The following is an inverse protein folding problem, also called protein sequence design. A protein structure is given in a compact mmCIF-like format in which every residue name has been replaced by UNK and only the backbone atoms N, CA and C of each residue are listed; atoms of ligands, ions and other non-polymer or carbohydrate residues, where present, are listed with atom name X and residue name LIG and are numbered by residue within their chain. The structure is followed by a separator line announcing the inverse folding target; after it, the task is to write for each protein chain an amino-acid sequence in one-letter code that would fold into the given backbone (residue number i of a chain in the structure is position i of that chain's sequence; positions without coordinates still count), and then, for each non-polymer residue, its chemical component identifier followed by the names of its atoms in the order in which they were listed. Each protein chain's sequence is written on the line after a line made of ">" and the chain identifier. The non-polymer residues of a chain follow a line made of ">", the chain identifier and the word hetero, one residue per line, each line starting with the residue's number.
data_IF_734083140420
#
_entry.id   IF_734083140420
#
_cell.length_a   1.000
_cell.length_b   1.000
_cell.length_c   1.000
_cell.angle_alpha   90.00
_cell.angle_beta   90.00
_cell.angle_gamma   90.00
#
_symmetry.space_group_name_H-M   'P 1'
#
loop_
_entity.id
_entity.type
_entity.pdbx_description
1 polymer ?
#
# COMPACT_ATOMS: atom_id res chain seq x y z
N UNK A 1 -11.31 26.85 -2.24
CA UNK A 1 -11.74 25.50 -3.07
C UNK A 1 -11.76 24.37 -2.39
N UNK A 2 -10.77 23.56 -2.21
CA UNK A 2 -10.77 22.62 -0.86
C UNK A 2 -11.70 22.28 0.20
N UNK A 3 -12.18 23.19 1.18
CA UNK A 3 -12.75 23.62 2.23
C UNK A 3 -14.02 23.01 1.58
N UNK A 4 -14.88 23.62 0.35
CA UNK A 4 -16.17 23.99 -0.01
C UNK A 4 -16.29 22.81 -0.78
N UNK A 5 -15.47 22.22 -1.21
CA UNK A 5 -15.81 20.62 -2.15
C UNK A 5 -15.93 19.74 -0.98
N UNK A 6 -15.11 19.44 0.32
CA UNK A 6 -15.09 18.89 1.61
C UNK A 6 -16.97 19.08 1.74
N UNK A 7 -16.88 20.18 2.19
CA UNK A 7 -18.85 20.91 2.90
C UNK A 7 -19.69 20.04 1.99
N UNK A 8 -19.57 20.45 0.72
CA UNK A 8 -20.98 19.66 0.32
C UNK A 8 -20.98 17.85 0.39
N UNK A 9 -20.05 17.43 0.89
CA UNK A 9 -20.41 15.81 1.18
C UNK A 9 -20.85 15.59 2.58
N UNK A 10 -21.65 14.97 2.70
CA UNK A 10 -22.37 14.75 4.32
C UNK A 10 -21.53 13.93 5.10
N UNK A 11 -22.07 13.92 6.27
CA UNK A 11 -21.51 13.20 7.32
C UNK A 11 -22.10 11.61 7.25
N UNK A 12 -21.15 10.91 7.62
CA UNK A 12 -21.41 9.47 7.77
C UNK A 12 -22.17 8.91 9.01
N UNK A 13 -23.15 8.30 9.34
CA UNK A 13 -23.96 7.91 10.13
C UNK A 13 -23.29 6.72 10.57
N UNK A 14 -23.11 6.22 11.87
CA UNK A 14 -21.99 5.08 12.25
C UNK A 14 -22.55 3.58 11.92
N UNK A 15 -23.99 3.62 11.15
CA UNK A 15 -24.41 2.55 10.24
C UNK A 15 -24.18 2.28 9.04
N UNK A 16 -23.90 3.83 8.61
CA UNK A 16 -23.47 4.42 7.03
C UNK A 16 -21.69 3.71 6.90
N UNK A 17 -21.43 3.92 8.13
CA UNK A 17 -19.50 3.69 8.45
C UNK A 17 -19.37 2.27 8.17
N UNK A 18 -20.26 1.79 9.42
CA UNK A 18 -20.32 0.25 9.59
C UNK A 18 -20.92 -0.77 7.89
N UNK A 19 -21.65 -0.34 7.57
CA UNK A 19 -21.76 -0.62 6.08
C UNK A 19 -20.69 -0.20 4.90
N UNK A 20 -20.31 0.48 4.92
CA UNK A 20 -19.12 1.14 3.82
C UNK A 20 -17.99 0.32 4.38
N UNK A 21 -17.45 -0.38 5.44
CA UNK A 21 -16.55 -1.10 5.84
C UNK A 21 -16.82 -3.00 5.50
N UNK A 22 -17.76 -2.70 5.48
CA UNK A 22 -18.51 -4.42 5.59
C UNK A 22 -18.35 -4.85 3.81
N UNK A 23 -18.80 -3.33 3.00
CA UNK A 23 -18.64 -3.09 1.62
C UNK A 23 -17.07 -3.56 1.44
N UNK A 24 -15.97 -2.78 1.58
CA UNK A 24 -14.86 -2.95 1.18
C UNK A 24 -14.56 -4.58 2.22
N UNK A 25 -15.10 -5.25 2.90
CA UNK A 25 -14.42 -6.36 3.49
C UNK A 25 -14.27 -7.20 2.07
N UNK A 26 -15.94 -7.46 2.21
CA UNK A 26 -17.03 -8.50 1.28
C UNK A 26 -16.29 -7.92 -0.36
N UNK A 27 -16.09 -7.13 -1.07
CA UNK A 27 -15.73 -6.32 -2.44
C UNK A 27 -13.82 -7.02 -2.26
N UNK A 28 -13.02 -6.83 -1.27
CA UNK A 28 -11.94 -6.86 -0.51
C UNK A 28 -11.58 -8.55 -1.08
N UNK A 29 -12.41 -9.33 -0.50
CA UNK A 29 -12.22 -10.97 -0.51
C UNK A 29 -12.77 -11.17 -1.94
N UNK A 30 -14.15 -10.53 -2.46
CA UNK A 30 -14.33 -11.15 -3.23
C UNK A 30 -13.32 -10.96 -4.93
N UNK A 31 -12.88 -9.68 -4.91
CA UNK A 31 -11.75 -9.57 -5.35
C UNK A 31 -10.67 -10.80 -5.59
N UNK A 32 -10.21 -11.23 -4.27
CA UNK A 32 -8.97 -11.73 -3.51
C UNK A 32 -9.42 -13.19 -4.05
N UNK A 33 -10.89 -14.26 -4.17
CA UNK A 33 -11.15 -14.64 -4.46
C UNK A 33 -10.60 -15.22 -6.03
N UNK A 34 -11.55 -14.12 -6.80
CA UNK A 34 -11.71 -13.87 -8.03
C UNK A 34 -10.17 -13.85 -9.02
N UNK A 35 -9.26 -13.33 -8.56
CA UNK A 35 -8.12 -13.41 -8.94
C UNK A 35 -7.67 -14.95 -8.55
N UNK A 36 -7.26 -15.32 -7.57
CA UNK A 36 -6.17 -16.54 -7.20
C UNK A 36 -7.77 -17.70 -7.62
N UNK A 37 -8.34 -17.67 -8.28
CA UNK A 37 -9.29 -18.52 -8.76
C UNK A 37 -8.46 -19.21 -10.04
N UNK A 38 -8.15 -18.05 -10.82
CA UNK A 38 -7.19 -18.40 -12.21
C UNK A 38 -6.00 -19.03 -11.65
N UNK A 39 -5.44 -20.02 -12.34
CA UNK A 39 -4.63 -20.62 -12.09
C UNK A 39 -3.25 -20.29 -12.11
N UNK A 40 -2.49 -19.47 -13.29
CA UNK A 40 -1.73 -18.58 -13.10
C UNK A 40 -1.02 -17.88 -11.62
N UNK A 41 -2.54 -17.41 -11.61
CA UNK A 41 -1.96 -15.99 -9.97
C UNK A 41 -2.22 -17.20 -8.45
N UNK A 42 -3.26 -18.50 -8.80
CA UNK A 42 -2.66 -19.79 -7.43
C UNK A 42 -1.22 -20.11 -7.51
N UNK A 43 -1.10 -20.51 -8.52
CA UNK A 43 0.41 -20.98 -8.71
C UNK A 43 1.25 -19.86 -8.20
N UNK A 44 1.37 -18.52 -8.32
CA UNK A 44 2.28 -17.81 -8.05
C UNK A 44 2.11 -17.20 -6.81
N UNK A 45 0.86 -17.22 -6.29
CA UNK A 45 0.28 -17.53 -4.80
C UNK A 45 1.23 -19.17 -4.27
N UNK A 46 0.98 -19.80 -4.50
CA UNK A 46 1.48 -20.72 -4.07
C UNK A 46 3.27 -21.12 -3.66
N UNK A 47 3.82 -20.30 -5.09
CA UNK A 47 5.50 -20.27 -4.93
C UNK A 47 6.22 -19.09 -4.30
N UNK A 48 5.14 -18.29 -4.07
CA UNK A 48 5.39 -17.01 -2.94
C UNK A 48 5.08 -17.67 -1.56
N UNK A 49 4.69 -18.02 -0.95
CA UNK A 49 4.45 -18.50 0.18
C UNK A 49 5.44 -19.57 0.49
N UNK A 50 5.81 -20.96 -0.40
CA UNK A 50 6.49 -21.70 -0.20
C UNK A 50 8.02 -21.11 -0.12
N UNK A 51 8.29 -20.16 -0.77
CA UNK A 51 9.45 -19.10 -0.58
C UNK A 51 9.47 -18.40 0.81
N UNK A 52 7.99 -18.13 1.48
CA UNK A 52 7.66 -17.57 2.70
C UNK A 52 8.22 -18.62 3.68
N UNK A 53 8.08 -20.18 3.22
CA UNK A 53 8.24 -21.16 4.12
C UNK A 53 9.58 -21.58 4.38
N UNK A 54 10.54 -21.63 3.48
CA UNK A 54 11.78 -21.52 3.60
C UNK A 54 12.87 -20.52 3.70
N UNK A 55 11.87 -19.38 4.26
CA UNK A 55 12.69 -18.49 4.79
C UNK A 55 13.35 -17.72 4.09
N UNK A 56 13.23 -17.84 2.23
CA UNK A 56 13.28 -16.98 1.24
C UNK A 56 12.87 -15.99 1.34
N UNK A 57 12.36 -15.24 1.90
CA UNK A 57 10.69 -14.00 1.76
C UNK A 57 10.65 -13.51 3.27
N UNK A 58 10.66 -12.42 4.12
CA UNK A 58 9.98 -12.18 4.83
C UNK A 58 8.88 -12.44 5.04
N UNK A 59 8.03 -13.20 6.04
CA UNK A 59 6.89 -13.30 6.76
C UNK A 59 6.18 -12.18 6.65
N UNK A 60 6.54 -11.41 7.23
CA UNK A 60 5.62 -9.64 7.90
C UNK A 60 5.51 -9.02 6.92
N UNK A 61 6.68 -8.53 5.74
CA UNK A 61 6.10 -8.31 4.23
C UNK A 61 5.11 -8.95 3.26
N UNK A 62 5.28 -10.17 3.86
CA UNK A 62 4.99 -10.97 2.44
C UNK A 62 3.03 -11.36 3.27
N UNK A 63 2.78 -11.73 4.21
CA UNK A 63 1.68 -12.26 4.98
C UNK A 63 0.95 -11.00 5.71
N UNK A 64 -0.47 -10.94 5.66
CA UNK A 64 -0.88 -10.23 6.50
C UNK A 64 -1.29 -10.71 7.56
N UNK A 65 -1.17 -10.68 9.03
CA UNK A 65 -1.62 -10.86 10.55
C UNK A 65 -2.62 -9.68 10.86
N UNK A 66 -4.00 -10.79 11.06
CA UNK A 66 -5.06 -10.13 11.91
C UNK A 66 -5.30 -11.37 12.89
N UNK A 67 -5.93 -10.43 14.13
CA UNK A 67 -6.21 -10.95 15.04
C UNK A 67 -7.94 -11.72 14.95
N UNK A 68 -9.02 -10.60 14.46
CA UNK A 68 -9.98 -10.82 14.41
C UNK A 68 -10.20 -12.19 13.54
N UNK A 69 -9.20 -12.51 12.12
CA UNK A 69 -9.65 -13.67 11.47
C UNK A 69 -9.08 -15.23 11.73
N UNK A 70 -8.14 -15.20 12.91
CA UNK A 70 -7.85 -16.33 13.43
C UNK A 70 -6.58 -16.62 12.81
N UNK A 71 -6.02 -15.14 12.44
CA UNK A 71 -4.44 -15.38 11.68
C UNK A 71 -3.71 -14.99 12.04
N UNK A 72 -3.08 -15.20 13.27
CA UNK A 72 -1.91 -14.66 14.21
C UNK A 72 -0.78 -15.36 13.36
N UNK A 73 0.95 -15.21 13.54
CA UNK A 73 1.55 -15.45 13.14
C UNK A 73 1.88 -17.25 13.39
N UNK A 74 1.58 -17.39 14.46
CA UNK A 74 2.10 -18.76 14.97
C UNK A 74 1.10 -19.90 14.70
N UNK A 75 -0.92 -19.20 14.29
CA UNK A 75 -1.34 -20.21 13.74
C UNK A 75 -1.12 -20.40 11.94
N UNK A 76 -0.58 -19.15 11.15
CA UNK A 76 0.09 -19.20 10.27
C UNK A 76 1.13 -20.05 9.78
N UNK A 77 1.95 -20.19 10.37
CA UNK A 77 2.98 -20.89 10.66
C UNK A 77 2.79 -22.67 10.64
N UNK A 78 2.12 -22.19 11.72
CA UNK A 78 1.10 -24.44 11.94
C UNK A 78 0.37 -24.43 10.47
N UNK A 79 -0.53 -24.05 10.01
CA UNK A 79 -0.99 -23.83 8.74
C UNK A 79 -0.24 -24.39 7.58
N UNK A 80 0.91 -23.65 7.26
CA UNK A 80 1.71 -23.11 6.57
C UNK A 80 2.41 -24.51 5.50
N UNK A 81 3.00 -25.77 6.42
CA UNK A 81 3.24 -26.82 5.61
C UNK A 81 2.01 -27.78 5.56
N UNK A 82 0.90 -27.30 5.86
CA UNK A 82 0.02 -28.64 5.51
C UNK A 82 -0.75 -28.17 4.71
N UNK A 83 -1.21 -26.44 4.39
CA UNK A 83 -1.78 -25.80 3.32
C UNK A 83 -1.13 -26.30 1.97
N UNK A 84 0.26 -25.88 1.72
CA UNK A 84 1.18 -25.83 0.89
C UNK A 84 1.59 -27.77 0.41
N UNK A 85 1.32 -28.42 0.97
CA UNK A 85 1.55 -30.35 0.77
C UNK A 85 -0.49 -30.32 -0.29
N UNK A 86 -1.04 -29.86 0.57
CA UNK A 86 -2.46 -29.97 -0.14
C UNK A 86 -2.23 -29.05 -1.65
N UNK A 87 -1.98 -27.97 -1.06
CA UNK A 87 -2.16 -26.79 -2.51
C UNK A 87 -1.36 -27.62 -3.59
N UNK A 88 0.08 -27.93 -3.32
CA UNK A 88 0.75 -28.97 -4.41
C UNK A 88 -0.27 -30.27 -4.84
N UNK A 89 -0.61 -30.94 -4.62
CA UNK A 89 -1.14 -31.84 -4.70
C UNK A 89 -2.84 -31.39 -5.44
N UNK A 90 -2.87 -30.15 -5.44
CA UNK A 90 -4.42 -29.99 -5.94
C UNK A 90 -3.94 -29.23 -7.36
N UNK A 91 -3.15 -28.43 -7.26
CA UNK A 91 -2.70 -27.77 -8.68
C UNK A 91 -1.86 -28.67 -9.33
N UNK A 92 -1.25 -30.09 -8.99
CA UNK A 92 -0.93 -31.29 -10.22
C UNK A 92 -2.44 -31.82 -10.68
N UNK A 93 -3.66 -32.21 -10.01
CA UNK A 93 -4.55 -32.34 -10.71
C UNK A 93 -5.20 -31.46 -10.91
N UNK A 94 -5.15 -30.57 -11.21
CA UNK A 94 -5.87 -29.41 -11.93
C UNK A 94 -5.36 -29.42 -13.21
N UNK A 95 -4.31 -30.13 -13.43
CA UNK A 95 -3.69 -29.87 -14.95
C UNK A 95 -3.48 -30.89 -15.47
N UNK A 96 -4.27 -31.76 -14.49
CA UNK A 96 -4.85 -33.35 -15.37
C UNK A 96 -6.11 -33.53 -15.62
N UNK A 97 -7.36 -32.47 -15.05
CA UNK A 97 -8.73 -32.36 -14.94
C UNK A 97 -8.38 -31.27 -16.67
N UNK A 98 -7.60 -30.24 -16.50
CA UNK A 98 -7.93 -28.90 -17.46
C UNK A 98 -7.39 -30.19 -18.91
N UNK A 99 -6.39 -30.86 -19.18
CA UNK A 99 -6.01 -31.79 -20.24
C UNK A 99 -7.33 -32.86 -20.35
N UNK A 100 -7.98 -33.26 -19.91
CA UNK A 100 -8.80 -34.17 -20.14
C UNK A 100 -10.53 -33.21 -20.64
N UNK A 101 -10.89 -31.70 -19.91
CA UNK A 101 -11.71 -31.00 -20.56
C UNK A 101 -11.56 -30.31 -21.82
N UNK A 102 -10.44 -30.55 -22.12
CA UNK A 102 -9.86 -30.44 -23.80
C UNK A 102 -9.50 -31.01 -24.78
N UNK A 103 -9.55 -32.08 -23.98
CA UNK A 103 -9.30 -33.64 -24.91
C UNK A 103 -10.88 -33.62 -26.12
N UNK A 104 -9.90 -33.69 -27.49
CA UNK A 104 -11.42 -33.90 -28.16
C UNK A 104 -11.49 -35.32 -28.75
N UNK A 105 -10.81 -36.22 -27.54
CA UNK A 105 -10.93 -37.53 -27.65
C UNK A 105 -12.25 -38.52 -26.47
N UNK A 106 -12.19 -37.02 -25.62
CA UNK A 106 -12.78 -37.41 -24.32
C UNK A 106 -14.55 -37.32 -24.37
N UNK A 107 -15.49 -37.89 -24.02
CA UNK A 107 -16.48 -37.64 -24.14
C UNK A 107 -17.88 -36.78 -23.59
N UNK A 108 -18.35 -35.26 -24.00
CA UNK A 108 -19.09 -34.50 -23.64
C UNK A 108 -19.03 -34.77 -21.92
N UNK A 109 -19.85 -35.71 -21.32
CA UNK A 109 -20.25 -35.73 -20.58
C UNK A 109 -18.88 -35.49 -19.43
N UNK A 110 -17.82 -36.37 -19.53
CA UNK A 110 -16.37 -36.47 -19.28
C UNK A 110 -15.97 -35.03 -19.09
N UNK A 111 -16.01 -34.39 -20.17
CA UNK A 111 -15.36 -33.03 -19.91
C UNK A 111 -16.13 -31.89 -19.31
N UNK A 112 -17.78 -32.01 -19.24
CA UNK A 112 -18.32 -31.46 -18.18
C UNK A 112 -17.94 -31.60 -16.89
N UNK A 113 -17.92 -33.22 -16.31
CA UNK A 113 -17.39 -33.34 -15.21
C UNK A 113 -15.89 -32.77 -14.92
N UNK A 114 -14.81 -33.05 -15.79
CA UNK A 114 -13.54 -32.56 -15.71
C UNK A 114 -13.59 -31.00 -15.18
N UNK A 115 -14.31 -29.86 -16.12
CA UNK A 115 -14.93 -28.55 -15.63
C UNK A 115 -15.28 -28.61 -14.24
N UNK A 116 -16.26 -28.75 -13.98
CA UNK A 116 -16.73 -28.80 -12.25
C UNK A 116 -16.07 -29.10 -11.41
N UNK A 117 -14.62 -30.32 -11.62
CA UNK A 117 -14.03 -30.73 -10.60
C UNK A 117 -13.02 -29.85 -10.37
N UNK A 118 -12.12 -29.07 -11.59
CA UNK A 118 -11.31 -27.72 -11.99
C UNK A 118 -11.91 -26.97 -10.64
N UNK A 119 -13.54 -26.10 -11.07
CA UNK A 119 -13.95 -24.94 -10.76
C UNK A 119 -14.23 -25.59 -8.73
N UNK A 120 -13.82 -26.60 -8.83
CA UNK A 120 -14.59 -27.10 -7.07
C UNK A 120 -13.16 -27.17 -7.18
N UNK A 121 -12.11 -27.52 -7.16
CA UNK A 121 -10.60 -27.59 -6.55
C UNK A 121 -10.02 -26.33 -6.54
N UNK A 122 -10.08 -25.02 -7.91
CA UNK A 122 -9.75 -23.69 -7.22
C UNK A 122 -10.03 -23.06 -6.08
N UNK A 123 -12.02 -23.37 -6.01
CA UNK A 123 -12.00 -22.93 -4.82
C UNK A 123 -11.46 -23.74 -3.81
N UNK A 124 -11.22 -24.39 -3.59
CA UNK A 124 -10.58 -24.92 -2.08
C UNK A 124 -8.99 -24.50 -2.08
N UNK A 125 -8.20 -24.57 -3.06
CA UNK A 125 -7.26 -23.81 -3.49
C UNK A 125 -7.04 -21.88 -2.82
N UNK A 126 -8.26 -21.79 -3.07
CA UNK A 126 -8.61 -20.09 -2.84
C UNK A 126 -8.52 -19.93 -1.03
N UNK A 127 -9.38 -20.98 -0.27
CA UNK A 127 -9.73 -20.96 0.64
C UNK A 127 -8.33 -21.46 1.59
N UNK A 128 -7.03 -22.40 0.73
CA UNK A 128 -6.28 -22.71 1.64
C UNK A 128 -5.06 -21.68 1.56
N UNK A 129 -5.23 -20.57 0.80
CA UNK A 129 -4.52 -19.54 0.04
C UNK A 129 -4.40 -18.25 1.21
N UNK A 130 -6.28 -18.23 1.54
CA UNK A 130 -6.79 -17.23 2.22
C UNK A 130 -6.47 -17.68 3.48
N UNK A 131 -6.35 -19.06 4.02
CA UNK A 131 -6.05 -19.25 5.76
C UNK A 131 -4.56 -18.84 5.97
N UNK A 132 -3.46 -18.79 4.41
CA UNK A 132 -2.43 -17.95 4.99
C UNK A 132 -1.96 -16.68 5.08
N UNK A 133 -3.38 -15.93 4.93
CA UNK A 133 -2.89 -14.49 5.07
C UNK A 133 -2.53 -13.74 3.83
N UNK A 134 -2.07 -14.42 2.92
CA UNK A 134 -1.05 -13.47 1.71
C UNK A 134 -1.50 -12.35 1.44
N UNK A 135 -0.80 -11.37 1.19
CA UNK A 135 -1.27 -9.81 0.92
C UNK A 135 -1.93 -9.56 -0.17
N UNK A 136 -3.14 -8.92 -0.43
CA UNK A 136 -3.33 -8.25 -1.48
C UNK A 136 -2.75 -7.78 -2.79
N UNK A 137 -1.52 -6.85 -2.14
CA UNK A 137 -0.93 -6.22 -3.07
C UNK A 137 -0.17 -7.60 -3.52
N UNK A 138 0.67 -8.29 -3.27
CA UNK A 138 1.40 -9.30 -3.79
C UNK A 138 0.41 -10.03 -5.34
N UNK A 139 -0.76 -10.27 -4.98
CA UNK A 139 -1.72 -10.44 -5.96
C UNK A 139 -1.55 -9.85 -6.98
N UNK A 140 -2.42 -8.55 -6.81
CA UNK A 140 -2.82 -7.43 -7.70
C UNK A 140 -1.56 -7.46 -8.53
N UNK A 141 -0.31 -7.64 -8.31
CA UNK A 141 0.87 -7.12 -8.98
C UNK A 141 0.60 -8.18 -10.50
N UNK A 142 -0.18 -9.42 -10.53
CA UNK A 142 -0.37 -10.13 -11.31
C UNK A 142 -1.36 -9.75 -12.50
N UNK A 143 -2.30 -8.95 -12.55
CA UNK A 143 -2.98 -8.47 -13.35
C UNK A 143 -2.33 -7.56 -14.57
N UNK A 144 -1.26 -6.77 -14.73
CA UNK A 144 -0.84 -6.71 -15.68
C UNK A 144 -0.47 -7.78 -16.76
N UNK A 145 0.33 -8.68 -16.17
CA UNK A 145 0.58 -10.09 -16.73
C UNK A 145 -0.98 -10.59 -17.17
N UNK A 146 -1.78 -11.03 -16.85
CA UNK A 146 -3.14 -11.13 -17.12
C UNK A 146 -4.09 -10.27 -18.17
N UNK A 147 -3.66 -9.20 -18.39
CA UNK A 147 -3.80 -8.40 -19.12
C UNK A 147 -3.08 -8.21 -20.76
N UNK A 148 -1.99 -8.55 -20.04
CA UNK A 148 -0.74 -8.98 -20.84
C UNK A 148 -1.16 -9.98 -21.75
N UNK A 149 -1.40 -11.12 -21.22
CA UNK A 149 -2.12 -12.25 -21.63
C UNK A 149 -3.21 -12.58 -22.70
N UNK A 150 -4.21 -11.85 -22.01
CA UNK A 150 -5.43 -11.62 -22.97
C UNK A 150 -5.18 -11.10 -24.39
N UNK A 151 -4.07 -9.60 -24.14
CA UNK A 151 -3.90 -9.04 -25.30
C UNK A 151 -3.47 -10.17 -26.56
N UNK A 152 -2.35 -10.73 -26.03
CA UNK A 152 -1.05 -11.14 -26.54
C UNK A 152 -2.48 -12.41 -27.39
N UNK A 153 -3.20 -13.07 -26.86
CA UNK A 153 -3.92 -14.20 -27.15
C UNK A 153 -5.17 -13.61 -28.00
N UNK A 154 -5.42 -12.46 -28.58
CA UNK A 154 -5.98 -11.66 -29.42
C UNK A 154 -5.16 -11.50 -30.68
N UNK A 155 -4.28 -10.81 -30.08
CA UNK A 155 -3.15 -10.75 -31.55
C UNK A 155 -2.86 -12.17 -31.91
N UNK A 156 -2.61 -13.09 -31.20
CA UNK A 156 -2.09 -14.51 -31.94
C UNK A 156 -3.33 -15.32 -32.58
N UNK A 157 -4.19 -14.86 -32.19
CA UNK A 157 -5.70 -15.49 -32.83
C UNK A 157 -6.07 -14.62 -33.91
N UNK A 158 -5.81 -13.68 -34.35
CA UNK A 158 -5.89 -12.77 -35.68
C UNK A 158 -4.84 -13.28 -36.37
N UNK A 159 -3.59 -13.42 -36.21
CA UNK A 159 -2.51 -14.07 -37.14
C UNK A 159 -2.32 -15.23 -37.41
N UNK A 160 -3.35 -16.24 -36.61
CA UNK A 160 -3.08 -17.17 -37.28
C UNK A 160 -4.46 -17.76 -38.14
N UNK A 161 -5.52 -16.93 -37.71
CA UNK A 161 -6.92 -17.04 -38.94
C UNK A 161 -6.32 -16.30 -40.09
N UNK A 162 -5.60 -14.86 -40.16
CA UNK A 162 -4.84 -14.75 -41.51
C UNK A 162 -4.17 -15.75 -42.11
N UNK A 163 -3.24 -16.11 -41.42
CA UNK A 163 -2.02 -17.45 -41.85
C UNK A 163 -3.08 -18.56 -43.09
N UNK A 164 -4.40 -18.82 -41.86
CA UNK A 164 -5.24 -19.85 -42.58
C UNK A 164 -6.19 -19.47 -43.91
N UNK A 165 -6.55 -17.66 -43.78
CA UNK A 165 -7.12 -17.37 -44.75
C UNK A 165 -6.26 -17.35 -45.80
N UNK A 166 -5.28 -16.93 -45.96
CA UNK A 166 -3.97 -17.01 -46.80
C UNK A 166 -3.45 -18.36 -47.19
N UNK A 167 -3.79 -19.80 -46.70
CA UNK A 167 -3.71 -20.84 -47.10
C UNK A 167 -2.44 -21.37 -46.64
N UNK A 168 -1.60 -20.70 -46.05
CA UNK A 168 0.19 -20.42 -45.96
C UNK A 168 -0.26 -22.16 -44.74
N UNK A 169 1.44 -22.47 -45.35
CA UNK A 169 1.98 -23.94 -44.44
C UNK A 169 1.68 -24.18 -42.57
N UNK A 170 1.33 -25.03 -42.47
CA UNK A 170 1.01 -25.01 -41.36
C UNK A 170 2.28 -24.86 -40.28
N UNK A 171 3.42 -25.27 -40.94
CA UNK A 171 4.66 -25.08 -39.99
C UNK A 171 4.98 -23.40 -39.73
N UNK A 172 4.40 -22.19 -40.79
CA UNK A 172 4.66 -20.94 -40.30
C UNK A 172 3.66 -20.40 -39.31
N UNK A 173 2.99 -21.07 -38.81
CA UNK A 173 1.92 -20.74 -37.84
C UNK A 173 2.03 -21.68 -36.61
N UNK A 174 3.17 -22.74 -36.18
CA UNK A 174 3.35 -23.40 -35.62
C UNK A 174 3.79 -22.69 -33.98
N UNK A 175 4.54 -21.72 -33.81
CA UNK A 175 5.24 -21.26 -33.10
C UNK A 175 4.07 -20.64 -32.52
N UNK A 176 3.09 -19.56 -33.90
CA UNK A 176 2.13 -18.69 -32.88
C UNK A 176 0.97 -19.36 -32.23
N UNK A 177 0.61 -21.05 -32.75
CA UNK A 177 -0.24 -21.84 -31.93
C UNK A 177 0.40 -22.15 -30.64
N UNK A 178 1.34 -22.40 -31.11
CA UNK A 178 2.40 -23.27 -29.51
C UNK A 178 2.28 -22.28 -28.36
N UNK A 179 2.53 -20.89 -28.61
CA UNK A 179 2.54 -20.27 -27.28
C UNK A 179 1.03 -19.76 -27.20
N UNK A 180 -0.01 -19.42 -28.03
CA UNK A 180 -0.83 -19.33 -27.96
C UNK A 180 -1.85 -20.67 -26.94
N UNK A 181 -0.83 -22.06 -27.18
CA UNK A 181 -1.29 -22.83 -26.19
C UNK A 181 -0.74 -23.24 -25.02
N UNK A 182 0.65 -22.19 -24.75
CA UNK A 182 1.17 -22.06 -23.77
C UNK A 182 0.73 -20.90 -23.18
N UNK A 183 -0.25 -20.02 -23.27
CA UNK A 183 -0.81 -19.04 -22.60
C UNK A 183 -1.93 -19.45 -22.02
N UNK A 184 -2.62 -20.58 -22.48
CA UNK A 184 -3.89 -21.57 -22.28
C UNK A 184 -3.78 -21.99 -21.24
N UNK A 185 -2.53 -22.76 -21.27
CA UNK A 185 -2.02 -24.25 -20.34
C UNK A 185 -1.63 -23.68 -19.16
N UNK A 186 -1.26 -21.71 -19.32
CA UNK A 186 -1.02 -21.25 -17.69
C UNK A 186 -1.80 -20.47 -17.19
N UNK A 187 -2.99 -20.33 -17.90
CA UNK A 187 -4.01 -19.86 -17.16
C UNK A 187 -5.13 -21.23 -16.96
N UNK A 188 -5.21 -21.94 -17.38
CA UNK A 188 -5.74 -23.23 -17.49
C UNK A 188 -7.76 -22.69 -17.69
N UNK A 189 -7.71 -21.74 -18.81
CA UNK A 189 -8.77 -21.22 -19.31
C UNK A 189 -9.44 -20.91 -20.70
N UNK A 190 -10.45 -20.76 -20.99
CA UNK A 190 -10.49 -20.24 -22.36
C UNK A 190 -10.23 -18.68 -22.56
N UNK A 191 -9.83 -18.19 -23.93
CA UNK A 191 -9.74 -16.68 -24.17
C UNK A 191 -11.47 -15.97 -23.38
N UNK A 192 -12.06 -16.75 -23.64
CA UNK A 192 -13.66 -16.19 -23.38
C UNK A 192 -13.72 -15.82 -22.15
N UNK A 193 -13.52 -17.20 -21.15
CA UNK A 193 -13.69 -16.97 -20.13
C UNK A 193 -12.73 -16.42 -19.02
N UNK A 194 -10.92 -16.10 -19.60
CA UNK A 194 -10.27 -14.96 -18.75
C UNK A 194 -10.78 -13.51 -19.19
N UNK A 195 -11.10 -13.38 -20.39
CA UNK A 195 -11.62 -11.71 -20.80
C UNK A 195 -13.05 -11.76 -19.86
N UNK A 196 -13.79 -12.65 -19.49
CA UNK A 196 -14.88 -12.19 -18.46
C UNK A 196 -14.61 -12.28 -17.24
N UNK A 197 -14.07 -12.89 -16.43
CA UNK A 197 -13.00 -12.83 -15.29
C UNK A 197 -12.36 -11.43 -15.05
N UNK A 198 -11.75 -10.94 -15.91
CA UNK A 198 -10.99 -9.54 -15.61
C UNK A 198 -11.84 -8.56 -15.87
N UNK A 199 -13.14 -8.81 -16.62
CA UNK A 199 -13.95 -8.17 -16.42
C UNK A 199 -14.51 -7.76 -15.51
N UNK A 200 -14.90 -8.72 -14.79
CA UNK A 200 -15.74 -9.15 -13.29
C UNK A 200 -14.76 -8.59 -12.13
N UNK A 201 -13.30 -8.70 -12.60
CA UNK A 201 -12.11 -8.68 -11.41
C UNK A 201 -12.29 -6.83 -11.38
N UNK A 202 -12.22 -5.88 -12.98
CA UNK A 202 -12.10 -4.91 -12.82
C UNK A 202 -13.39 -4.60 -12.15
N UNK A 203 -14.53 -4.68 -12.18
CA UNK A 203 -16.15 -4.09 -11.60
C UNK A 203 -16.13 -4.29 -9.88
N UNK A 204 -15.35 -5.46 -9.80
CA UNK A 204 -15.28 -5.75 -8.25
C UNK A 204 -14.36 -4.91 -7.61
N UNK A 205 -13.42 -4.84 -8.26
CA UNK A 205 -12.53 -3.36 -7.96
C UNK A 205 -12.44 -2.31 -7.86
N UNK A 206 -13.43 -1.98 -8.92
CA UNK A 206 -14.34 -0.31 -8.84
C UNK A 206 -15.02 -0.46 -8.37
N UNK A 207 -15.83 -1.27 -7.39
CA UNK A 207 -16.99 -1.43 -5.84
C UNK A 207 -16.31 -1.24 -4.66
N UNK A 208 -14.86 -1.70 -4.71
CA UNK A 208 -14.04 -1.84 -3.70
C UNK A 208 -13.44 -0.31 -3.34
N UNK A 209 -13.09 0.24 -4.71
CA UNK A 209 -12.68 1.74 -4.76
C UNK A 209 -13.85 2.81 -4.19
N UNK A 210 -14.74 2.37 -4.91
CA UNK A 210 -15.73 3.44 -4.66
C UNK A 210 -16.08 3.11 -2.96
N UNK A 211 -16.35 1.84 -2.47
CA UNK A 211 -16.50 2.43 -0.81
C UNK A 211 -15.60 2.66 -0.15
N UNK A 212 -14.35 1.93 -0.69
CA UNK A 212 -12.91 3.08 0.09
C UNK A 212 -13.11 4.50 0.35
N UNK A 213 -13.59 5.08 -1.03
CA UNK A 213 -13.40 6.67 -1.51
C UNK A 213 -14.29 7.07 -0.53
N UNK A 214 -16.14 6.47 -0.05
CA UNK A 214 -16.96 6.90 0.09
C UNK A 214 -16.64 6.88 1.83
N UNK A 215 -16.03 5.80 2.48
CA UNK A 215 -16.14 6.22 3.52
C UNK A 215 -14.45 7.22 4.19
N UNK A 216 -13.83 7.45 3.04
CA UNK A 216 -12.78 8.32 3.50
C UNK A 216 -13.21 9.96 3.59
N UNK A 217 -13.91 9.63 2.02
CA UNK A 217 -14.64 11.29 2.18
C UNK A 217 -15.48 11.43 2.87
N UNK A 218 -16.25 10.94 3.72
CA UNK A 218 -17.34 11.47 4.91
C UNK A 218 -16.30 11.74 6.03
N UNK A 219 -15.13 11.31 6.13
CA UNK A 219 -14.22 11.50 7.23
C UNK A 219 -13.22 12.82 7.18
N UNK A 220 -13.26 13.31 5.84
CA UNK A 220 -11.85 14.46 5.65
C UNK A 220 -12.39 15.44 6.81
N UNK A 221 -13.57 15.56 7.18
CA UNK A 221 -13.41 16.59 8.29
C UNK A 221 -12.74 16.28 9.63
N UNK A 222 -12.23 14.97 10.10
CA UNK A 222 -11.80 15.02 10.80
C UNK A 222 -9.98 14.82 11.03
N UNK A 223 -9.61 14.78 9.39
CA UNK A 223 -8.33 15.42 8.70
C UNK A 223 -8.12 16.51 9.18
N UNK A 224 -9.15 17.03 8.99
CA UNK A 224 -9.14 18.78 9.05
C UNK A 224 -9.04 19.38 10.76
N UNK A 225 -9.82 18.77 10.97
CA UNK A 225 -9.72 18.94 13.01
C UNK A 225 -8.96 18.70 13.47
N UNK A 226 -8.21 17.32 13.16
CA UNK A 226 -6.71 17.08 13.33
C UNK A 226 -5.38 17.81 13.07
N UNK A 227 -5.55 18.45 11.58
CA UNK A 227 -4.11 18.94 10.94
C UNK A 227 -4.20 20.54 11.89
N UNK A 228 -5.69 20.69 12.26
CA UNK A 228 -5.64 22.46 13.06
C UNK A 228 -4.71 22.80 13.90
N UNK A 229 -4.18 21.07 14.92
CA UNK A 229 -3.28 21.68 16.18
C UNK A 229 -2.02 21.54 15.56
N UNK A 230 -1.73 21.47 14.49
CA UNK A 230 -0.40 21.55 14.06
C UNK A 230 0.22 22.45 13.12
N UNK A 231 -0.65 23.54 12.76
CA UNK A 231 -0.66 24.78 12.21
C UNK A 231 0.93 25.41 12.75
N UNK A 232 1.35 26.45 11.78
CA UNK A 232 2.86 26.86 12.20
C UNK A 232 3.85 26.24 12.74
N UNK A 233 3.96 25.14 12.02
CA UNK A 233 5.11 23.59 12.69
C UNK A 233 6.01 23.78 11.22
N UNK A 234 5.82 24.75 10.30
CA UNK A 234 7.07 24.85 8.94
C UNK A 234 6.11 24.43 8.30
N UNK A 235 5.11 23.61 8.03
CA UNK A 235 4.20 23.47 6.91
C UNK A 235 3.10 24.13 6.44
N UNK A 236 2.74 24.20 5.07
CA UNK A 236 1.51 24.57 4.89
C UNK A 236 0.14 24.12 5.65
N UNK A 237 -0.87 24.32 5.90
CA UNK A 237 -1.90 24.15 6.54
C UNK A 237 -2.75 22.94 5.41
N UNK A 238 -2.52 23.09 3.82
CA UNK A 238 -2.82 22.44 2.81
C UNK A 238 -1.83 20.96 2.98
N UNK A 239 -0.59 21.07 2.99
CA UNK A 239 0.37 19.75 3.17
C UNK A 239 -0.19 18.93 4.56
N UNK A 240 -0.50 19.79 5.37
CA UNK A 240 -0.80 19.07 6.98
C UNK A 240 -1.83 18.58 6.84
N UNK A 241 -3.10 19.06 5.66
CA UNK A 241 -4.39 18.26 5.75
C UNK A 241 -3.99 17.12 4.38
N UNK A 242 -3.36 17.45 3.86
CA UNK A 242 -2.83 15.84 2.16
C UNK A 242 -2.25 14.32 3.48
N UNK A 243 -0.96 14.87 4.15
CA UNK A 243 -0.42 14.03 4.72
C UNK A 243 -1.67 13.31 5.76
N UNK A 244 -2.40 14.11 6.40
CA UNK A 244 -3.56 13.58 7.32
C UNK A 244 -4.22 12.62 6.65
N UNK A 245 -4.73 13.23 5.29
CA UNK A 245 -5.63 12.46 4.57
C UNK A 245 -5.08 11.00 3.82
N UNK A 246 -3.57 11.17 3.31
CA UNK A 246 -2.38 9.82 3.10
C UNK A 246 -2.79 8.54 4.40
N UNK A 247 -2.63 9.42 6.01
CA UNK A 247 -3.09 8.73 7.09
C UNK A 247 -4.60 8.03 7.21
N UNK A 248 -5.72 8.95 7.04
CA UNK A 248 -6.83 8.36 7.25
C UNK A 248 -6.95 7.07 5.90
N UNK A 249 -6.45 7.33 4.88
CA UNK A 249 -6.61 5.99 3.82
C UNK A 249 -5.89 4.97 4.22
N UNK A 250 -4.41 4.90 4.69
CA UNK A 250 -4.36 4.14 5.54
C UNK A 250 -5.25 3.14 6.69
N UNK A 251 -6.06 4.07 7.44
CA UNK A 251 -6.50 3.95 8.60
C UNK A 251 -8.18 3.25 7.47
N UNK A 252 -8.19 3.63 6.59
CA UNK A 252 -9.76 2.51 6.09
C UNK A 252 -8.88 1.46 5.89
N UNK A 253 -7.60 1.12 5.19
CA UNK A 253 -6.98 0.09 4.47
C UNK A 253 -7.24 -0.99 5.68
N UNK A 254 -6.79 -0.76 6.93
CA UNK A 254 -6.61 -1.59 8.37
C UNK A 254 -7.84 -1.58 8.77
N UNK A 255 -8.80 -1.10 8.66
CA UNK A 255 -9.74 -0.90 9.96
C UNK A 255 -10.94 -2.23 9.81
N UNK A 256 -11.02 -2.64 10.84
CA UNK A 256 -11.25 -3.78 11.50
C UNK A 256 -12.82 -3.56 11.95
N UNK A 257 -14.10 -3.58 11.56
CA UNK A 257 -15.25 -3.24 11.87
C UNK A 257 -15.77 -4.07 13.43
N UNK A 258 -15.41 -5.27 13.12
CA UNK A 258 -15.94 -6.53 13.59
C UNK A 258 -15.46 -6.24 15.18
N UNK A 259 -14.50 -4.96 15.22
CA UNK A 259 -13.77 -4.66 16.72
C UNK A 259 -14.71 -3.96 17.78
N UNK A 260 -15.85 -3.61 17.07
CA UNK A 260 -17.28 -2.88 17.65
C UNK A 260 -16.24 -1.03 18.11
N UNK A 261 -15.02 -0.72 17.48
CA UNK A 261 -14.43 0.71 17.83
C UNK A 261 -15.14 1.56 17.18
N UNK A 262 -15.76 2.99 17.64
CA UNK A 262 -15.92 4.15 16.51
C UNK A 262 -14.27 4.27 15.30
N UNK A 263 -14.99 4.25 13.97
CA UNK A 263 -13.68 4.66 12.81
C UNK A 263 -12.84 5.90 13.52
N UNK A 264 -13.50 7.08 13.76
CA UNK A 264 -13.00 8.07 14.04
C UNK A 264 -12.08 8.19 15.20
N UNK A 265 -12.30 6.93 16.45
CA UNK A 265 -11.27 6.38 16.88
C UNK A 265 -10.14 6.21 16.77
N UNK A 266 -10.53 5.28 15.87
CA UNK A 266 -9.08 4.59 15.18
C UNK A 266 -8.47 5.52 14.29
N UNK A 267 -8.91 6.16 13.33
CA UNK A 267 -8.09 7.39 12.49
C UNK A 267 -7.48 8.14 13.15
N UNK A 268 -8.08 8.40 14.51
CA UNK A 268 -7.08 9.58 14.54
C UNK A 268 -5.54 9.52 14.83
N UNK A 269 -5.18 7.80 15.01
CA UNK A 269 -3.96 7.79 15.66
C UNK A 269 -3.19 7.49 14.21
N UNK A 270 -3.99 7.13 13.02
CA UNK A 270 -3.11 7.03 11.62
C UNK A 270 -3.17 8.15 11.12
N UNK A 271 -4.18 9.35 11.39
CA UNK A 271 -3.57 10.94 11.15
C UNK A 271 -2.84 11.46 11.43
N UNK A 272 -2.62 11.06 13.08
CA UNK A 272 -1.45 12.18 13.95
C UNK A 272 -0.38 11.57 13.55
N UNK A 273 -0.45 10.33 13.48
CA UNK A 273 1.05 9.53 12.93
C UNK A 273 1.79 9.99 11.87
N UNK A 274 0.89 10.18 10.41
CA UNK A 274 1.28 10.51 9.54
C UNK A 274 1.55 12.11 9.32
N UNK A 275 0.67 12.82 10.06
CA UNK A 275 1.08 14.61 10.14
C UNK A 275 2.41 14.65 10.71
N UNK A 276 2.33 14.17 12.49
CA UNK A 276 3.39 14.28 12.97
C UNK A 276 4.86 13.73 11.88
N UNK A 277 4.82 12.56 11.26
CA UNK A 277 6.15 12.40 10.75
C UNK A 277 6.22 13.43 9.51
N UNK A 278 5.25 13.57 8.63
CA UNK A 278 5.48 14.72 8.12
C UNK A 278 5.99 15.70 8.14
N UNK A 279 5.46 16.21 9.66
CA UNK A 279 6.18 18.00 9.90
C UNK A 279 7.81 17.22 10.32
N UNK A 280 8.38 16.19 10.82
CA UNK A 280 9.45 15.81 11.29
C UNK A 280 10.52 15.76 9.58
N UNK A 281 9.69 14.82 8.91
CA UNK A 281 10.38 14.72 7.56
C UNK A 281 10.77 15.78 6.50
N UNK A 282 9.78 16.83 6.59
CA UNK A 282 9.88 18.12 5.48
C UNK A 282 9.52 19.08 6.17
N UNK A 283 9.16 19.99 7.69
CA UNK A 283 9.19 21.45 7.99
C UNK A 283 10.22 21.92 8.09
N UNK A 284 11.24 21.27 7.94
CA UNK A 284 12.82 22.46 7.59
C UNK A 284 13.58 22.35 6.43
N UNK A 285 14.19 23.13 5.86
CA UNK A 285 15.13 23.44 4.67
C UNK A 285 16.16 22.38 4.89
N UNK A 286 16.68 22.13 5.78
CA UNK A 286 17.84 21.55 6.46
C UNK A 286 16.79 20.21 6.78
N UNK A 287 16.95 18.67 6.05
CA UNK A 287 16.24 17.64 6.75
C UNK A 287 17.19 17.01 7.67
N UNK A 288 16.25 16.92 8.67
CA UNK A 288 16.96 16.14 10.00
C UNK A 288 16.18 15.05 10.52
N UNK A 289 16.56 13.85 10.75
CA UNK A 289 15.87 12.66 11.35
C UNK A 289 15.54 12.81 12.36
N UNK A 290 14.00 11.69 11.82
CA UNK A 290 13.26 11.85 12.91
C UNK A 290 13.61 11.54 14.15
N UNK A 291 14.55 10.70 15.11
CA UNK A 291 14.79 10.27 15.99
C UNK A 291 15.53 12.10 16.36
N UNK A 292 16.19 12.39 15.52
CA UNK A 292 16.88 13.71 15.75
C UNK A 292 15.62 14.52 16.33
N UNK A 293 14.34 14.81 15.67
CA UNK A 293 13.37 15.76 15.86
C UNK A 293 13.02 15.15 17.53
N UNK A 294 12.69 14.00 17.70
CA UNK A 294 11.92 13.52 18.59
C UNK A 294 12.59 14.23 19.76
N UNK A 295 13.81 13.95 19.98
CA UNK A 295 15.28 14.19 20.90
C UNK A 295 15.00 16.09 21.02
N UNK A 296 14.90 16.58 19.96
CA UNK A 296 14.79 17.88 19.69
C UNK A 296 13.37 18.34 20.68
N UNK A 297 12.52 17.88 20.13
CA UNK A 297 10.97 17.90 20.87
C UNK A 297 10.83 17.62 22.55
N UNK A 298 11.90 16.46 22.89
CA UNK A 298 11.69 16.52 24.45
C UNK A 298 12.46 17.48 25.01
N UNK A 299 13.90 17.68 24.55
CA UNK A 299 14.69 18.58 24.85
C UNK A 299 13.82 20.05 25.62
N UNK A 300 13.29 20.18 24.41
CA UNK A 300 12.27 21.40 23.64
C UNK A 300 11.70 21.36 25.29
N UNK A 301 10.71 20.29 25.58
CA UNK A 301 9.48 20.20 26.59
C UNK A 301 10.30 19.94 27.89
N UNK A 302 11.47 19.71 28.36
CA UNK A 302 12.08 19.59 29.28
C UNK A 302 12.51 21.02 29.79
N UNK A 303 13.18 21.90 28.68
CA UNK A 303 13.59 23.29 28.76
C UNK A 303 12.41 24.20 28.84
N UNK A 304 11.26 23.77 28.61
CA UNK A 304 10.06 24.68 28.95
C UNK A 304 9.59 24.63 30.41
N UNK A 305 9.67 22.87 30.60
CA UNK A 305 9.05 22.62 32.05
C UNK A 305 10.19 23.18 33.36
N UNK A 306 11.14 23.39 32.84
CA UNK A 306 12.51 23.93 33.88
C UNK A 306 12.36 25.48 33.81
N UNK A 307 11.95 26.17 33.01
CA UNK A 307 11.92 27.53 32.93
C UNK A 307 10.41 27.83 33.87
N UNK A 308 9.50 27.16 33.72
CA UNK A 308 8.46 27.38 34.56
C UNK A 308 8.38 26.87 35.78
N UNK A 309 9.41 26.18 35.98
CA UNK A 309 9.80 25.51 37.77
C UNK A 309 10.49 26.57 38.72
N UNK A 310 11.33 27.07 37.50
CA UNK A 310 12.69 27.84 37.98
C UNK A 310 12.28 29.39 38.33
N UNK A 311 11.40 29.49 36.98
CA UNK A 311 11.17 30.69 36.92
C UNK A 311 12.63 31.94 35.88
N UNK A 312 13.53 30.81 35.85
CA UNK A 312 15.06 31.22 35.37
C UNK A 312 14.90 30.45 34.31
N UNK A 313 16.27 30.86 32.89
CA UNK A 313 16.29 30.10 31.77
C UNK A 313 17.55 28.41 32.63
N UNK A 314 16.91 27.43 31.99
CA UNK A 314 17.58 26.28 32.82
C UNK A 314 18.97 26.34 32.00
N UNK A 315 19.97 25.61 32.57
CA UNK A 315 21.11 25.34 32.11
C UNK A 315 21.27 23.95 31.20
N UNK A 316 21.94 23.75 30.25
CA UNK A 316 22.08 23.02 29.52
C UNK A 316 22.60 21.44 30.18
N UNK A 317 23.13 21.63 31.16
CA UNK A 317 23.49 20.31 32.35
C UNK A 317 22.19 20.07 33.17
N UNK A 318 21.12 20.87 33.66
CA UNK A 318 19.91 20.65 33.58
C UNK A 318 19.14 19.94 32.94
N UNK A 319 19.28 20.57 31.88
CA UNK A 319 18.52 20.12 31.07
C UNK A 319 18.41 18.93 30.61
N UNK A 320 19.72 18.50 29.99
CA UNK A 320 20.32 16.91 29.69
C UNK A 320 19.99 15.73 30.93
N UNK A 321 20.90 16.48 32.02
CA UNK A 321 19.63 15.61 32.92
C UNK A 321 18.40 14.99 33.28
N UNK A 322 17.85 15.95 32.95
CA UNK A 322 16.21 15.70 33.39
C UNK A 322 15.50 15.22 31.94
N UNK A 323 16.29 15.80 30.75
CA UNK A 323 15.57 14.52 29.39
C UNK A 323 16.31 13.40 29.55
N UNK A 324 17.35 12.92 30.46
CA UNK A 324 17.53 11.87 30.28
C UNK A 324 18.93 11.68 28.78
N UNK A 325 19.18 12.74 28.38
CA UNK A 325 19.93 12.89 27.20
C UNK A 325 21.82 13.18 27.58
N UNK A 326 22.99 12.54 27.79
CA UNK A 326 23.95 13.30 27.43
C UNK A 326 24.32 14.97 27.32
N UNK A 327 24.83 15.25 28.21
CA UNK A 327 25.21 16.96 27.54
C UNK A 327 25.71 17.49 26.51
N UNK A 328 26.30 16.40 25.76
CA UNK A 328 27.07 16.58 24.90
C UNK A 328 25.92 16.83 23.61
N UNK A 329 25.00 15.44 23.58
CA UNK A 329 24.02 15.39 22.84
C UNK A 329 22.96 16.83 23.09
N UNK A 330 22.58 16.92 24.25
CA UNK A 330 21.51 18.42 24.59
C UNK A 330 22.45 19.74 23.91
N UNK A 331 23.72 20.01 23.74
CA UNK A 331 23.98 20.50 23.05
C UNK A 331 24.13 20.69 21.89
N UNK A 332 24.20 20.13 20.91
CA UNK A 332 24.12 19.56 19.96
C UNK A 332 22.82 19.71 19.44
N UNK A 333 21.66 19.09 19.64
CA UNK A 333 20.21 19.74 19.35
C UNK A 333 20.16 20.44 19.40
N UNK A 334 20.20 21.18 20.47
CA UNK A 334 19.70 22.50 20.57
C UNK A 334 20.94 23.82 19.79
N UNK A 335 21.83 23.33 19.52
CA UNK A 335 22.49 24.29 17.79
C UNK A 335 21.61 23.56 16.97
N UNK A 336 21.15 22.65 16.79
CA UNK A 336 20.45 22.38 15.57
C UNK A 336 18.74 22.54 15.60
N UNK A 337 19.00 23.38 16.33
CA UNK A 337 17.17 23.46 16.53
C UNK A 337 17.02 24.85 16.51
N UNK A 338 17.79 25.83 15.45
CA UNK A 338 17.76 27.01 15.40
C UNK A 338 17.58 27.10 13.42
N UNK A 339 16.27 27.59 13.35
CA UNK A 339 16.10 27.98 11.64
C UNK A 339 17.15 28.86 11.06
N UNK A 340 17.26 28.27 9.65
CA UNK A 340 18.20 29.05 8.83
C UNK A 340 17.13 30.24 8.52
N UNK A 341 18.50 31.54 8.46
CA UNK A 341 17.49 33.22 8.57
C UNK A 341 17.51 33.01 6.84
N UNK A 342 16.53 34.30 6.27
CA UNK A 342 16.27 34.65 5.21
C UNK A 342 17.71 35.45 4.52
N UNK A 343 17.77 35.50 3.42
CA UNK A 343 19.31 36.56 2.74
C UNK A 343 18.44 37.88 2.74
N UNK A 344 17.04 37.55 2.21
CA UNK A 344 15.81 38.75 1.83
C UNK A 344 15.75 39.47 3.13
N UNK A 345 16.29 39.04 4.01
CA UNK A 345 15.74 39.67 5.57
C UNK A 345 16.29 41.18 5.81
N UNK A 346 15.68 42.12 5.59
CA UNK A 346 16.46 43.50 5.56
C UNK A 346 16.89 43.90 7.18
N UNK A 347 18.11 44.54 6.44
CA UNK A 347 18.93 44.71 7.85
C UNK A 347 18.97 46.28 7.67
N UNK A 348 19.05 47.42 9.23
CA UNK A 348 18.21 48.62 9.56
C UNK A 348 17.08 49.17 8.93
N UNK A 349 17.38 50.05 8.45
CA UNK A 349 15.77 51.13 8.62
C UNK A 349 15.98 51.48 6.83
N UNK A 350 16.44 50.88 6.16
CA UNK A 350 16.62 51.22 4.68
C UNK A 350 16.18 50.30 4.12
N UNK A 351 14.90 50.33 3.36
CA UNK A 351 14.59 49.39 1.99
C UNK A 351 15.27 48.76 1.29
N UNK A 352 16.54 49.45 0.87
CA UNK A 352 17.41 48.51 -0.15
C UNK A 352 18.50 47.64 0.23
N UNK A 353 18.71 47.31 2.10
CA UNK A 353 20.35 46.86 2.44
C UNK A 353 19.45 45.18 3.42
N UNK A 354 19.84 44.44 2.59
CA UNK A 354 19.33 42.73 2.91
C UNK A 354 20.40 42.24 3.47
N UNK A 355 20.43 41.10 4.35
CA UNK A 355 21.22 40.03 4.99
C UNK A 355 22.14 39.88 3.91
N UNK A 356 21.56 39.67 3.10
CA UNK A 356 22.60 38.65 1.77
C UNK A 356 23.58 39.51 0.98
N UNK A 357 23.66 41.29 1.09
CA UNK A 357 24.55 41.62 1.06
C UNK A 357 25.39 42.12 1.51
N UNK A 358 25.59 41.90 3.06
CA UNK A 358 26.47 42.17 4.32
C UNK A 358 27.58 40.67 4.24
N UNK A 359 27.02 39.32 3.08
CA UNK A 359 28.10 38.56 3.53
C UNK A 359 29.09 38.32 2.66
N UNK A 360 30.19 38.35 3.02
CA UNK A 360 31.52 38.36 2.26
C UNK A 360 31.57 37.55 1.28
N UNK A 361 32.23 36.89 -0.19
CA UNK A 361 32.39 36.10 -0.68
C UNK A 361 33.71 35.68 0.11
N UNK A 362 33.92 34.70 0.46
CA UNK A 362 35.16 33.72 1.01
C UNK A 362 36.16 33.26 -0.36
N UNK A 363 35.30 32.89 -1.35
CA UNK A 363 35.91 31.91 -2.41
C UNK A 363 36.31 33.16 -3.24
N UNK A 364 36.20 34.29 -3.66
CA UNK A 364 37.06 35.11 -4.66
C UNK A 364 38.35 35.35 -4.34
N UNK A 365 39.10 35.53 -5.34
CA UNK A 365 40.63 35.76 -5.23
C UNK A 365 40.40 37.39 -4.99
N UNK A 366 41.30 37.95 -3.92
CA UNK A 366 41.36 38.90 -3.60
C UNK A 366 42.10 39.93 -4.93
N UNK A 367 41.81 40.97 -5.56
CA UNK A 367 42.39 40.96 -6.59
C UNK A 367 43.88 41.92 -6.34
N UNK A 368 44.12 42.18 -5.06
CA UNK A 368 45.77 42.71 -4.31
C UNK A 368 45.88 41.35 -4.54
N UNK A 369 45.79 40.17 -4.31
CA UNK A 369 46.89 39.27 -3.95
C UNK A 369 47.66 38.48 -5.40
N UNK A 370 46.77 38.48 -6.42
CA UNK A 370 46.99 38.42 -7.57
C UNK A 370 47.83 39.42 -8.75
#
# INVERSE_FOLDING_TARGET
>A
MYLTQMGEIPLLTRAQEIYLARQIETTRSQFRAKLLECEYVCLNAYKVLSRVHRGELPFDRTVQVSVTDRLEKEQILGRLPHNLQTLEVLIGQNKADYRIALSKRARTTERRKAWARLGRRRKRCVRLIEELGLRTQRIETMIPTLNGFIRRLRELKIKIDAHKRTKQPASNRQNLVDEYRAILKACQETPRSLKRRMKEINEIFARYQRAKRGLSEGNLRLVVSIAKKYRNRGLSFLDLIQEGNAGLMRAVDKFEYRRGFKFCTYATWWIRQAITRAVADQSRTIRIPVHMVETMSRVRNVARQLLQEYGREPTIEEIAARAGTPVDETRRVTAMSRYPISLDRPVGNSEDSHFGDLLPDTGAENPAVG
#
